data_IF_744874167125
#
_entry.id   IF_744874167125
#
_cell.length_a   1.000
_cell.length_b   1.000
_cell.length_c   1.000
_cell.angle_alpha   90.00
_cell.angle_beta   90.00
_cell.angle_gamma   90.00
#
_symmetry.space_group_name_H-M   'P 1'
#
loop_
_entity.id
_entity.type
_entity.pdbx_description
1 polymer ?
#
# COMPACT_ATOMS: atom_id res chain seq x y z
N UNK A 1 7.28 -9.63 19.42
CA UNK A 1 7.30 -9.14 17.90
C UNK A 1 8.62 -7.91 17.90
N UNK A 2 9.69 -8.41 17.02
CA UNK A 2 11.02 -7.22 17.31
C UNK A 2 10.37 -6.20 16.24
N UNK A 3 10.73 -5.04 16.21
CA UNK A 3 10.55 -4.09 14.97
C UNK A 3 10.83 -4.72 13.11
N UNK A 4 12.08 -5.44 13.54
CA UNK A 4 12.48 -5.67 12.54
C UNK A 4 11.44 -6.76 11.70
N UNK A 5 10.51 -7.44 12.75
CA UNK A 5 9.44 -8.47 12.70
C UNK A 5 8.34 -7.73 11.88
N UNK A 6 7.97 -6.52 12.11
CA UNK A 6 7.20 -5.71 11.73
C UNK A 6 7.31 -5.50 10.18
N UNK A 7 8.46 -4.42 9.87
CA UNK A 7 8.59 -4.32 8.85
C UNK A 7 8.67 -6.04 7.95
N UNK A 8 9.41 -6.96 7.95
CA UNK A 8 9.17 -8.10 7.14
C UNK A 8 8.00 -8.81 6.65
N UNK A 9 7.03 -8.34 7.78
CA UNK A 9 5.41 -8.64 7.20
C UNK A 9 4.53 -8.04 6.33
N UNK A 10 5.28 -6.28 6.37
CA UNK A 10 5.08 -5.59 5.49
C UNK A 10 5.35 -5.96 4.47
N UNK A 11 6.68 -6.60 4.24
CA UNK A 11 7.32 -6.45 2.30
C UNK A 11 6.80 -7.84 2.01
N UNK A 12 6.34 -8.99 3.05
CA UNK A 12 5.91 -10.33 2.59
C UNK A 12 4.28 -10.00 2.19
N UNK A 13 3.07 -9.32 2.71
CA UNK A 13 2.03 -8.83 2.32
C UNK A 13 1.98 -8.32 1.07
N UNK A 14 2.69 -7.39 0.77
CA UNK A 14 3.25 -6.65 -0.49
C UNK A 14 3.64 -7.69 -1.52
N UNK A 15 4.56 -8.77 -1.49
CA UNK A 15 4.69 -9.43 -2.25
C UNK A 15 4.00 -10.71 -2.48
N UNK A 16 2.90 -10.75 -1.89
CA UNK A 16 1.80 -11.48 -2.03
C UNK A 16 0.98 -10.71 -2.50
N UNK A 17 0.13 -9.74 -2.83
CA UNK A 17 -0.42 -8.94 -3.61
C UNK A 17 -0.06 -9.09 -4.80
N UNK A 18 1.72 -8.65 -5.33
CA UNK A 18 1.89 -8.34 -6.46
C UNK A 18 2.44 -9.89 -7.24
N UNK A 19 2.81 -11.06 -6.53
CA UNK A 19 3.03 -12.28 -7.64
C UNK A 19 1.97 -12.26 -8.79
N UNK A 20 2.10 -12.96 -9.60
CA UNK A 20 1.28 -13.29 -11.19
C UNK A 20 0.40 -14.29 -10.63
N UNK A 21 -0.37 -13.94 -10.55
CA UNK A 21 -1.75 -15.06 -10.38
C UNK A 21 -1.85 -16.61 -10.60
N UNK A 22 -1.20 -17.16 -10.30
CA UNK A 22 -1.43 -19.01 -10.55
C UNK A 22 -2.81 -19.51 -9.40
N UNK A 23 -3.61 -20.04 -10.16
CA UNK A 23 -4.80 -20.03 -9.71
C UNK A 23 -5.00 -20.95 -8.83
N UNK A 24 -3.91 -21.40 -8.10
CA UNK A 24 -3.42 -22.60 -7.56
C UNK A 24 -3.22 -21.92 -5.39
N UNK A 25 -2.32 -21.20 -5.62
CA UNK A 25 -1.91 -20.40 -4.63
C UNK A 25 -2.52 -19.20 -3.89
N UNK A 26 -3.47 -18.81 -4.80
CA UNK A 26 -3.65 -16.69 -4.47
C UNK A 26 -4.77 -17.04 -2.58
N UNK A 27 -5.49 -18.39 -3.21
CA UNK A 27 -6.00 -18.54 -1.91
C UNK A 27 -4.97 -18.40 -0.37
N UNK A 28 -4.23 -19.47 -0.61
CA UNK A 28 -3.32 -19.35 0.21
C UNK A 28 -2.12 -17.93 0.90
N UNK A 29 -1.77 -17.10 -0.77
CA UNK A 29 -1.44 -16.05 -0.20
C UNK A 29 -2.14 -14.64 0.50
N UNK A 30 -3.42 -15.33 0.22
CA UNK A 30 -4.46 -14.14 0.83
C UNK A 30 -5.05 -14.29 2.27
N UNK A 31 -4.48 -15.70 2.38
CA UNK A 31 -5.10 -15.66 4.22
C UNK A 31 -3.86 -15.43 4.89
N UNK A 32 -1.98 -15.79 4.53
CA UNK A 32 -1.39 -15.36 5.11
C UNK A 32 -1.26 -13.63 5.10
N UNK A 33 -1.11 -12.73 3.86
CA UNK A 33 -1.30 -11.32 3.43
C UNK A 33 -2.31 -10.84 4.82
N UNK A 34 -3.52 -11.94 5.28
CA UNK A 34 -4.78 -11.14 5.81
C UNK A 34 -4.30 -11.29 7.35
N UNK A 35 -3.99 -12.92 7.57
CA UNK A 35 -3.15 -13.38 8.84
C UNK A 35 -2.12 -11.72 9.42
N UNK A 36 -1.07 -12.02 8.29
CA UNK A 36 -0.07 -10.71 9.01
C UNK A 36 -0.45 -9.33 9.16
N UNK A 37 -1.62 -8.89 8.08
CA UNK A 37 -2.14 -7.54 8.41
C UNK A 37 -2.88 -7.33 9.14
N UNK A 38 -3.75 -8.30 10.36
CA UNK A 38 -4.37 -8.34 11.37
C UNK A 38 -3.48 -8.15 12.45
N UNK A 39 -2.43 -8.83 12.28
CA UNK A 39 -0.83 -8.80 13.75
C UNK A 39 -0.24 -7.29 13.17
N UNK A 40 -0.39 -7.05 11.95
CA UNK A 40 0.40 -5.15 11.93
C UNK A 40 -0.25 -4.54 12.09
N UNK A 41 -1.56 -4.42 11.94
CA UNK A 41 -2.82 -3.57 12.60
C UNK A 41 -2.79 -3.66 14.46
N UNK A 42 -2.35 -4.64 15.27
CA UNK A 42 -2.56 -4.59 16.20
C UNK A 42 -0.83 -3.98 16.92
N UNK A 43 0.00 -3.70 15.80
CA UNK A 43 1.66 -3.53 16.30
C UNK A 43 1.29 -1.64 15.66
N UNK A 44 0.38 -0.88 14.92
CA UNK A 44 -0.16 0.25 14.54
C UNK A 44 -0.59 0.57 15.79
N UNK A 45 -1.57 0.23 16.47
CA UNK A 45 -1.99 1.02 17.99
C UNK A 45 -0.90 1.26 19.10
N UNK A 46 0.55 1.02 18.53
CA UNK A 46 1.39 1.20 19.60
C UNK A 46 2.60 2.15 19.28
N UNK A 47 2.43 2.41 17.96
CA UNK A 47 3.18 3.60 17.53
C UNK A 47 3.01 4.13 15.69
N UNK A 48 1.02 4.78 16.02
CA UNK A 48 0.65 4.99 15.34
C UNK A 48 1.40 5.65 14.09
N UNK A 49 1.37 7.25 14.05
CA UNK A 49 2.00 7.85 13.50
C UNK A 49 3.55 7.14 12.47
N UNK A 50 4.16 6.14 12.73
CA UNK A 50 4.68 5.31 11.79
C UNK A 50 4.14 4.28 10.64
N UNK A 51 3.41 3.93 11.16
CA UNK A 51 2.71 2.77 10.61
C UNK A 51 1.45 3.00 9.69
N UNK A 52 0.57 4.22 10.39
CA UNK A 52 -0.44 4.25 9.40
C UNK A 52 -0.73 4.53 7.93
N UNK A 53 0.54 4.85 7.29
CA UNK A 53 0.76 5.11 5.81
C UNK A 53 0.83 3.71 5.73
N UNK A 54 1.62 3.16 5.56
CA UNK A 54 1.98 1.69 5.41
C UNK A 54 0.41 0.66 5.54
N UNK A 55 -0.15 0.89 6.71
CA UNK A 55 -1.00 -0.04 6.72
C UNK A 55 -2.74 1.00 5.87
N UNK A 56 -2.51 2.10 5.71
CA UNK A 56 -3.83 2.49 4.73
C UNK A 56 -2.79 2.30 3.18
N UNK A 57 -2.20 1.99 2.83
CA UNK A 57 -1.34 1.32 1.49
C UNK A 57 -2.00 0.01 1.18
N UNK A 58 -1.67 -0.65 2.69
CA UNK A 58 -1.88 -2.24 2.32
C UNK A 58 -3.66 -2.52 2.13
N UNK A 59 -4.32 -1.62 2.65
CA UNK A 59 -5.85 -1.37 2.76
C UNK A 59 -5.88 -1.30 1.32
N UNK A 60 -5.60 -0.02 0.74
CA UNK A 60 -5.81 -0.10 -0.40
C UNK A 60 -5.55 -1.08 -1.33
N UNK A 61 -4.43 -1.99 -1.51
CA UNK A 61 -4.37 -2.83 -2.41
C UNK A 61 -5.03 -4.04 -2.18
N UNK A 62 -5.87 -4.10 -0.80
CA UNK A 62 -6.49 -5.40 -0.54
C UNK A 62 -7.83 -5.29 -1.60
N UNK A 63 -8.56 -3.88 -0.80
CA UNK A 63 -9.29 -3.01 -1.52
C UNK A 63 -9.15 -2.94 -3.14
N UNK A 64 -8.33 -2.86 -3.79
CA UNK A 64 -8.13 -3.09 -5.31
C UNK A 64 -8.03 -4.48 -5.71
N UNK A 65 -7.72 -5.81 -5.11
CA UNK A 65 -7.69 -6.85 -5.30
C UNK A 65 -8.81 -7.73 -5.24
N UNK A 66 -9.47 -6.90 -3.86
CA UNK A 66 -11.50 -7.40 -3.98
C UNK A 66 -12.42 -6.82 -5.13
N UNK A 67 -12.12 -5.87 -5.41
CA UNK A 67 -12.66 -4.90 -7.01
C UNK A 67 -13.51 -3.74 -6.58
N UNK A 68 -13.27 -3.62 -5.01
CA UNK A 68 -13.74 -2.17 -4.58
C UNK A 68 -12.99 -0.84 -4.53
N UNK A 69 -12.93 -0.47 -5.93
CA UNK A 69 -12.36 0.40 -6.32
C UNK A 69 -12.88 1.83 -5.81
N UNK A 70 -13.34 2.44 -5.02
CA UNK A 70 -13.81 3.56 -4.35
C UNK A 70 -13.12 3.65 -3.04
N UNK A 71 -13.10 2.58 -2.38
CA UNK A 71 -12.61 2.53 -0.60
C UNK A 71 -10.96 2.15 -1.12
N UNK A 72 -10.87 1.99 -2.74
CA UNK A 72 -9.13 2.03 -2.77
C UNK A 72 -8.56 3.03 -2.61
N UNK A 73 -9.32 3.98 -3.42
CA UNK A 73 -8.62 5.23 -3.96
C UNK A 73 -9.00 5.92 -2.17
N UNK A 74 -10.28 5.68 -2.04
CA UNK A 74 -9.93 6.55 -0.48
C UNK A 74 -8.45 6.24 0.33
N UNK A 75 -8.08 5.04 0.49
CA UNK A 75 -7.27 4.45 1.56
C UNK A 75 -6.10 4.82 0.62
N UNK A 76 -5.90 5.14 -0.52
CA UNK A 76 -4.61 5.35 -1.47
C UNK A 76 -4.32 7.43 -1.16
N UNK A 77 -5.71 7.89 -1.05
CA UNK A 77 -5.63 9.36 -0.83
C UNK A 77 -5.20 9.67 0.41
N UNK A 78 -5.86 8.88 1.71
CA UNK A 78 -5.39 8.85 3.21
C UNK A 78 -3.87 8.41 3.22
N UNK A 79 -3.47 7.75 2.96
CA UNK A 79 -1.80 7.47 2.74
C UNK A 79 -0.90 8.33 2.84
N UNK A 80 -0.97 9.06 1.51
CA UNK A 80 -0.58 9.98 0.81
C UNK A 80 -0.94 11.21 1.75
N UNK A 81 -1.65 11.56 2.68
CA UNK A 81 -2.29 12.47 3.28
C UNK A 81 -1.24 12.22 4.45
N UNK A 82 -1.10 11.22 5.38
CA UNK A 82 -0.55 10.80 6.86
C UNK A 82 0.80 10.60 5.78
N UNK A 83 1.51 10.03 4.84
CA UNK A 83 2.88 10.02 4.87
C UNK A 83 3.34 12.19 4.68
N UNK A 84 2.69 12.67 3.76
CA UNK A 84 3.06 13.98 4.00
C UNK A 84 2.99 14.67 5.02
N UNK A 85 2.13 13.91 6.00
CA UNK A 85 1.92 14.98 7.00
C UNK A 85 3.32 14.93 8.59
N UNK A 86 4.10 13.64 8.25
CA UNK A 86 5.31 13.08 9.00
C UNK A 86 6.48 13.23 8.31
N UNK A 87 6.29 14.01 6.85
CA UNK A 87 7.49 14.30 5.81
C UNK A 87 8.03 12.68 5.48
N UNK A 88 7.44 12.02 5.53
CA UNK A 88 7.93 10.44 5.01
C UNK A 88 8.17 10.77 3.47
N UNK A 89 8.81 11.15 2.62
CA UNK A 89 8.66 11.45 1.11
C UNK A 89 9.01 9.84 0.53
N UNK A 90 9.95 9.71 1.22
CA UNK A 90 10.14 8.12 0.38
C UNK A 90 8.77 6.98 0.09
N UNK A 91 7.72 7.28 1.33
CA UNK A 91 6.71 6.76 1.30
C UNK A 91 5.63 7.17 0.81
N UNK A 92 5.55 8.57 1.07
CA UNK A 92 4.97 9.38 -0.21
C UNK A 92 5.37 9.18 -2.08
N UNK A 93 6.33 8.65 -2.36
CA UNK A 93 6.84 8.62 -3.32
C UNK A 93 6.38 7.10 -4.08
N UNK A 94 6.44 6.42 -3.00
CA UNK A 94 6.12 4.85 -3.04
C UNK A 94 4.02 4.80 -3.16
N UNK A 95 3.89 5.35 -2.31
CA UNK A 95 1.90 5.09 -2.58
C UNK A 95 1.59 5.97 -3.88
N UNK A 96 2.39 7.08 -4.03
CA UNK A 96 1.70 7.69 -5.61
C UNK A 96 2.29 6.76 -6.76
N UNK A 97 3.26 5.85 -6.69
CA UNK A 97 3.30 5.14 -7.96
C UNK A 97 2.33 3.95 -7.89
N UNK A 98 2.26 3.45 -6.58
CA UNK A 98 1.15 2.60 -6.60
C UNK A 98 -0.01 3.09 -7.04
N UNK A 99 -0.75 4.63 -6.20
CA UNK A 99 -1.69 4.79 -6.73
C UNK A 99 -1.83 5.13 -8.20
N UNK A 100 -0.66 5.79 -8.92
CA UNK A 100 -0.72 6.12 -10.12
C UNK A 100 -0.88 4.80 -11.12
N UNK A 101 -0.22 3.13 -11.21
CA UNK A 101 -0.65 1.83 -11.66
C UNK A 101 -1.78 1.63 -11.11
N UNK A 102 -2.72 1.87 -10.04
CA UNK A 102 -4.13 1.30 -10.00
C UNK A 102 -5.17 2.60 -10.49
N UNK A 103 -4.68 3.36 -11.28
CA UNK A 103 -5.32 4.83 -11.96
C UNK A 103 -5.18 3.91 -13.37
N UNK A 104 -4.05 3.31 -14.14
CA UNK A 104 -3.78 2.75 -14.87
C UNK A 104 -4.83 1.68 -15.23
N UNK A 105 -4.66 0.79 -14.45
CA UNK A 105 -5.57 -0.08 -14.46
C UNK A 105 -7.37 0.28 -14.35
N UNK A 106 -7.44 1.40 -14.05
CA UNK A 106 -8.72 1.92 -13.90
C UNK A 106 -9.25 2.85 -15.51
N UNK A 107 -7.97 3.20 -16.24
CA UNK A 107 -8.14 3.72 -17.46
C UNK A 107 -8.22 5.40 -17.08
N UNK A 108 -7.97 5.76 -16.10
CA UNK A 108 -7.48 7.04 -15.63
C UNK A 108 -5.87 7.50 -15.82
N UNK A 109 -5.75 7.38 -16.76
CA UNK A 109 -4.41 7.68 -17.43
C UNK A 109 -3.71 9.42 -17.25
N UNK A 110 -4.63 10.26 -17.42
CA UNK A 110 -4.63 11.35 -16.78
C UNK A 110 -3.71 11.47 -15.68
N UNK A 111 -5.06 11.19 -14.62
CA UNK A 111 -4.58 11.41 -13.43
C UNK A 111 -3.50 9.95 -12.31
N UNK A 112 -3.02 8.71 -13.93
CA UNK A 112 -1.76 8.51 -13.01
C UNK A 112 -0.45 8.98 -13.46
N UNK A 113 -0.43 9.48 -14.66
CA UNK A 113 0.44 10.58 -15.25
C UNK A 113 1.02 11.42 -14.11
N UNK A 114 0.30 12.06 -13.66
CA UNK A 114 0.50 13.14 -12.42
C UNK A 114 1.25 12.42 -11.09
N UNK A 115 0.49 11.54 -10.72
CA UNK A 115 0.99 11.11 -9.55
C UNK A 115 2.63 9.89 -9.75
N UNK A 116 2.43 9.41 -10.97
CA UNK A 116 3.61 8.87 -11.00
C UNK A 116 4.98 10.09 -11.31
N UNK A 117 4.54 11.07 -12.14
CA UNK A 117 5.40 12.37 -12.03
C UNK A 117 6.09 13.09 -10.71
N UNK A 118 5.05 13.00 -10.16
CA UNK A 118 4.89 13.50 -8.67
C UNK A 118 5.57 12.71 -7.53
N UNK A 119 5.68 11.03 -8.32
CA UNK A 119 6.72 9.67 -7.23
C UNK A 119 8.48 9.96 -7.44
N UNK A 120 8.24 10.46 -9.40
CA UNK A 120 9.85 10.23 -9.70
C UNK A 120 10.63 11.72 -9.24
N UNK A 121 10.24 12.81 -8.76
CA UNK A 121 10.49 14.09 -8.09
C UNK A 121 11.32 13.57 -6.98
N UNK A 122 10.00 12.99 -5.89
CA UNK A 122 10.34 12.90 -4.60
C UNK A 122 11.48 11.73 -4.36
N UNK A 123 11.77 10.95 -5.54
CA UNK A 123 12.78 10.22 -5.10
C UNK A 123 13.93 10.68 -5.43
N UNK A 124 14.30 11.97 -6.22
CA UNK A 124 15.47 12.03 -6.77
C UNK A 124 16.27 13.68 -5.58
N UNK A 125 15.29 13.74 -4.20
CA UNK A 125 15.95 14.32 -3.78
C UNK A 125 16.11 14.01 -2.50
#
# INVERSE_FOLDING_TARGET
>A
MRFTDVYHSIYECLTAFHQPRSSEDEAKWMEIAGNDLASYRKCVDHRVWTFENKLLLLEAEQHFVIGNYIEAEEKYTASIASAKKHRFFHEDGLVKEFFGRFLQELGRIDEAEEHLANSRVLIRE
#
